data_IF_172341852378
#
_entry.id   IF_172341852378
#
_cell.length_a   1.000
_cell.length_b   1.000
_cell.length_c   1.000
_cell.angle_alpha   90.00
_cell.angle_beta   90.00
_cell.angle_gamma   90.00
#
_symmetry.space_group_name_H-M   'P 1'
#
loop_
_entity.id
_entity.type
_entity.pdbx_description
1 polymer ?
#
# COMPACT_ATOMS: atom_id res chain seq x y z
N UNK A 1 -30.34 -5.36 8.83
CA UNK A 1 -29.18 -4.22 8.54
C UNK A 1 -29.62 -3.33 7.54
N UNK A 2 -29.30 -1.77 7.57
CA UNK A 2 -29.58 -0.63 6.91
C UNK A 2 -28.50 -0.85 6.04
N UNK A 3 -28.06 -0.68 4.71
CA UNK A 3 -27.03 -0.64 4.24
C UNK A 3 -26.69 0.84 3.51
N UNK A 4 -25.57 1.30 3.30
CA UNK A 4 -25.22 2.94 3.12
C UNK A 4 -25.06 3.20 1.76
N UNK A 5 -26.13 3.30 0.60
CA UNK A 5 -26.22 3.77 -0.19
C UNK A 5 -25.01 4.61 -1.13
N UNK A 6 -25.20 5.78 -0.34
CA UNK A 6 -24.11 6.83 -0.42
C UNK A 6 -22.37 6.42 -0.47
N UNK A 7 -21.98 5.39 0.35
CA UNK A 7 -20.77 4.52 -0.21
C UNK A 7 -20.48 4.07 -0.65
N UNK A 8 -21.80 3.44 -1.72
CA UNK A 8 -21.87 2.62 -2.59
C UNK A 8 -21.02 3.04 -3.98
N UNK A 9 -20.41 2.78 -4.28
CA UNK A 9 -19.55 2.81 -5.95
C UNK A 9 -19.46 1.77 -6.86
N UNK A 10 -19.64 1.77 -8.29
CA UNK A 10 -19.54 1.17 -9.25
C UNK A 10 -17.90 1.40 -10.19
N UNK A 11 -17.34 0.00 -9.67
CA UNK A 11 -16.21 -0.13 -9.88
C UNK A 11 -15.75 -0.63 -11.36
N UNK A 12 -15.87 -0.68 -12.56
CA UNK A 12 -15.73 -1.38 -13.64
C UNK A 12 -14.97 -1.89 -14.08
N UNK A 13 -14.46 -3.15 -14.55
CA UNK A 13 -12.99 -3.56 -14.49
C UNK A 13 -12.74 -4.41 -15.88
N UNK A 14 -12.08 -4.38 -16.59
CA UNK A 14 -11.72 -5.35 -17.88
C UNK A 14 -11.74 -4.11 -19.13
N UNK A 15 -11.28 -4.82 -19.59
CA UNK A 15 -11.40 -4.37 -21.77
C UNK A 15 -12.51 -4.14 -22.28
N UNK A 16 -12.98 -3.33 -23.07
CA UNK A 16 -14.51 -3.68 -23.64
C UNK A 16 -15.62 -3.83 -22.10
N UNK A 17 -15.75 -3.65 -21.14
CA UNK A 17 -16.55 -3.27 -20.41
C UNK A 17 -17.69 -2.64 -20.41
N UNK A 18 -19.19 -3.01 -20.99
CA UNK A 18 -19.91 -1.93 -21.37
C UNK A 18 -20.49 -1.15 -20.56
N UNK A 19 -20.34 -0.86 -19.13
CA UNK A 19 -20.25 -0.04 -18.38
C UNK A 19 -21.98 0.22 -17.66
N UNK A 20 -22.34 -0.84 -17.46
CA UNK A 20 -23.75 -0.87 -17.29
C UNK A 20 -24.30 -0.39 -16.03
N UNK A 21 -24.92 0.41 -15.97
CA UNK A 21 -25.74 1.35 -14.33
C UNK A 21 -26.06 0.82 -14.10
N UNK A 22 -25.91 0.30 -12.72
CA UNK A 22 -26.49 -0.11 -11.31
C UNK A 22 -27.75 0.71 -10.77
N UNK A 23 -28.46 -0.05 -10.35
CA UNK A 23 -29.06 0.70 -9.10
C UNK A 23 -29.65 0.04 -7.77
N UNK A 24 -29.24 0.55 -6.59
CA UNK A 24 -29.68 0.22 -5.33
C UNK A 24 -30.49 1.02 -4.62
N UNK A 25 -31.74 0.05 -4.20
CA UNK A 25 -32.89 0.43 -3.43
C UNK A 25 -33.27 1.58 -4.55
N UNK A 26 -33.50 2.01 -5.49
CA UNK A 26 -34.43 2.82 -5.99
C UNK A 26 -33.25 3.96 -6.79
N UNK A 27 -32.07 3.85 -6.56
CA UNK A 27 -31.14 5.10 -6.76
C UNK A 27 -29.96 4.20 -7.91
N UNK A 28 -30.07 4.89 -8.48
CA UNK A 28 -28.75 5.00 -9.11
C UNK A 28 -27.19 5.08 -8.13
N UNK A 29 -26.32 3.98 -8.47
CA UNK A 29 -25.15 3.87 -8.14
C UNK A 29 -23.96 4.69 -8.87
N UNK A 30 -23.61 5.86 -8.22
CA UNK A 30 -21.94 6.52 -8.81
C UNK A 30 -20.94 5.41 -9.62
N UNK A 31 -20.55 5.77 -10.54
CA UNK A 31 -19.61 4.80 -11.02
C UNK A 31 -18.52 5.51 -10.77
N UNK A 32 -16.84 5.15 -10.70
CA UNK A 32 -15.78 5.33 -9.63
C UNK A 32 -14.58 4.76 -10.60
N UNK A 33 -13.75 5.50 -10.92
CA UNK A 33 -12.23 4.76 -11.74
C UNK A 33 -11.36 3.97 -10.38
N UNK A 34 -11.59 4.41 -9.34
CA UNK A 34 -11.08 3.83 -8.22
C UNK A 34 -11.28 4.25 -7.10
N UNK A 35 -11.53 2.96 -6.27
CA UNK A 35 -11.82 2.48 -5.26
C UNK A 35 -11.06 1.63 -3.98
N UNK A 36 -10.88 2.37 -2.60
CA UNK A 36 -10.41 1.90 -1.60
C UNK A 36 -11.37 0.71 -0.64
N UNK A 37 -11.18 -0.29 -0.57
CA UNK A 37 -11.64 -1.07 0.27
C UNK A 37 -10.34 -1.95 1.44
N UNK A 38 -11.42 -1.85 2.59
CA UNK A 38 -10.36 -2.76 3.57
C UNK A 38 -9.09 -1.92 3.75
N UNK A 39 -8.43 -0.69 2.80
CA UNK A 39 -7.59 -0.63 2.91
C UNK A 39 -6.63 -0.75 1.86
N UNK A 40 -6.87 -1.14 1.07
CA UNK A 40 -6.29 -1.61 -0.75
C UNK A 40 -7.31 -0.69 -1.45
N UNK A 41 -6.00 -0.02 -2.12
CA UNK A 41 -6.88 0.94 -3.53
C UNK A 41 -7.10 0.12 -5.05
N UNK A 42 -8.15 -0.24 -5.85
CA UNK A 42 -8.50 -0.80 -6.41
C UNK A 42 -8.54 -0.20 -7.53
N UNK A 43 -8.00 0.23 -8.93
CA UNK A 43 -8.50 0.97 -10.03
C UNK A 43 -8.77 -0.05 -11.33
N UNK A 44 -9.66 0.44 -12.07
CA UNK A 44 -10.46 0.15 -13.47
C UNK A 44 -9.07 -0.86 -14.23
N UNK A 45 -8.43 -0.49 -14.23
CA UNK A 45 -7.30 -0.93 -15.26
C UNK A 45 -6.50 -2.06 -14.28
N UNK A 46 -6.78 -2.43 -12.94
CA UNK A 46 -6.31 -3.29 -12.02
C UNK A 46 -4.78 -2.98 -11.72
N UNK A 47 -3.69 -2.04 -12.05
CA UNK A 47 -2.99 -1.63 -11.55
C UNK A 47 -2.59 -1.27 -10.07
N UNK A 48 -1.56 -2.23 -9.91
CA UNK A 48 -0.89 -2.05 -8.74
C UNK A 48 -0.30 -0.87 -8.24
N UNK A 49 0.02 0.08 -9.25
CA UNK A 49 1.24 0.88 -8.96
C UNK A 49 0.93 1.98 -8.09
N UNK A 50 -0.34 2.18 -7.60
CA UNK A 50 -1.15 3.58 -7.07
C UNK A 50 -1.40 2.73 -5.91
N UNK A 51 -1.18 1.74 -5.40
CA UNK A 51 -1.44 1.29 -4.21
C UNK A 51 0.02 0.92 -3.36
N UNK A 52 1.32 0.71 -4.42
CA UNK A 52 2.46 0.44 -3.83
C UNK A 52 2.73 2.04 -3.47
N UNK A 53 2.65 3.26 -4.13
CA UNK A 53 2.69 4.83 -4.31
C UNK A 53 2.51 5.19 -2.75
N UNK A 54 0.60 4.23 -2.48
CA UNK A 54 0.31 4.39 -0.77
C UNK A 54 0.89 3.91 0.06
N UNK A 55 1.60 2.77 -0.13
CA UNK A 55 2.09 1.95 0.72
C UNK A 55 3.37 2.65 1.30
N UNK A 56 4.40 3.15 0.19
CA UNK A 56 5.76 3.26 0.32
C UNK A 56 5.20 4.61 1.07
N UNK A 57 4.36 5.67 1.09
CA UNK A 57 3.98 6.80 1.53
C UNK A 57 4.03 6.74 3.08
N UNK A 58 3.19 5.64 3.31
CA UNK A 58 2.61 5.38 4.71
C UNK A 58 3.84 4.91 5.51
N UNK A 59 4.92 4.03 4.63
CA UNK A 59 6.17 3.20 5.61
C UNK A 59 7.01 4.29 5.31
N UNK A 60 7.24 5.56 4.61
CA UNK A 60 8.39 6.50 4.73
C UNK A 60 8.58 7.17 5.73
N UNK A 61 7.54 7.08 6.63
CA UNK A 61 8.07 7.68 8.15
C UNK A 61 8.35 7.12 9.05
N UNK A 62 8.47 6.09 8.99
CA UNK A 62 8.94 4.99 9.99
C UNK A 62 11.05 4.80 10.16
N UNK A 63 11.63 5.18 8.99
CA UNK A 63 12.96 5.32 9.47
C UNK A 63 13.08 6.37 10.32
N UNK A 64 12.60 7.66 9.65
CA UNK A 64 12.55 8.50 10.57
C UNK A 64 11.79 8.93 12.04
N UNK A 65 11.04 7.43 12.36
CA UNK A 65 10.60 7.19 13.85
C UNK A 65 11.57 6.80 14.45
N UNK A 66 12.23 5.95 14.26
CA UNK A 66 13.01 5.33 14.43
C UNK A 66 14.42 5.76 14.63
N UNK A 67 15.18 6.86 13.92
CA UNK A 67 15.85 7.33 13.89
C UNK A 67 15.96 8.55 15.20
N UNK A 68 14.95 9.24 15.38
CA UNK A 68 14.27 10.21 16.05
C UNK A 68 14.22 9.03 17.78
N UNK A 69 13.49 7.77 17.75
CA UNK A 69 13.04 7.75 18.82
C UNK A 69 13.91 6.99 19.94
N UNK A 70 14.64 5.73 19.00
CA UNK A 70 15.72 5.00 19.13
C UNK A 70 17.34 5.88 19.66
N UNK A 71 18.06 5.28 21.06
CA UNK A 71 18.91 5.96 21.47
C UNK A 71 20.26 4.98 21.05
N UNK A 72 19.94 3.61 20.15
CA UNK A 72 20.95 2.99 19.78
C UNK A 72 20.27 2.65 17.80
N UNK A 73 21.63 2.57 17.53
CA UNK A 73 21.12 2.01 16.27
C UNK A 73 22.16 1.06 15.62
N UNK A 74 21.95 -0.06 16.85
CA UNK A 74 22.83 -1.29 16.85
C UNK A 74 22.22 -1.82 15.70
N UNK A 75 22.47 -3.24 15.52
CA UNK A 75 22.17 -4.08 14.04
C UNK A 75 20.87 -5.21 14.92
N UNK A 76 21.21 -5.58 16.14
CA UNK A 76 20.18 -6.06 17.32
C UNK A 76 19.09 -5.38 17.44
N UNK A 77 18.94 -4.16 17.39
CA UNK A 77 17.40 -2.97 17.73
C UNK A 77 16.85 -3.26 16.86
N UNK A 78 17.73 -2.55 15.40
CA UNK A 78 16.88 -2.38 14.50
C UNK A 78 16.63 -2.97 13.09
N UNK A 79 17.00 -4.33 13.25
CA UNK A 79 16.34 -5.62 12.64
C UNK A 79 15.56 -6.24 12.66
N UNK A 80 15.26 -6.51 14.68
CA UNK A 80 13.62 -7.38 14.60
C UNK A 80 13.20 -6.29 14.25
N UNK A 81 12.76 -4.77 15.02
CA UNK A 81 12.04 -3.26 15.16
C UNK A 81 11.80 -3.17 13.71
N UNK A 82 12.57 -3.29 12.37
CA UNK A 82 12.18 -2.37 10.98
C UNK A 82 10.80 -3.27 10.66
N UNK A 83 11.17 -4.50 10.88
CA UNK A 83 10.02 -5.39 10.23
C UNK A 83 8.86 -5.59 11.15
N UNK A 84 8.72 -5.66 12.37
CA UNK A 84 7.88 -5.45 12.93
C UNK A 84 6.63 -4.07 12.87
N UNK A 85 7.42 -3.03 12.09
CA UNK A 85 6.68 -2.08 11.59
C UNK A 85 6.05 -1.92 10.65
N UNK A 86 7.03 -2.63 9.82
CA UNK A 86 6.82 -2.20 7.90
C UNK A 86 5.82 -3.53 7.55
N UNK A 87 6.26 -4.75 7.70
CA UNK A 87 5.63 -6.09 7.29
C UNK A 87 4.39 -6.25 7.44
N UNK A 88 3.45 -5.34 8.67
CA UNK A 88 1.96 -5.31 8.51
C UNK A 88 1.31 -4.72 7.87
N UNK A 89 1.98 -3.45 6.96
CA UNK A 89 1.73 -2.52 6.03
C UNK A 89 2.54 -3.42 4.50
N UNK A 90 3.00 -3.94 4.56
CA UNK A 90 3.33 -4.71 3.04
C UNK A 90 2.61 -6.14 2.90
N UNK A 91 2.42 -7.02 3.93
CA UNK A 91 2.08 -8.46 3.91
C UNK A 91 0.56 -8.30 3.15
N UNK A 92 -0.15 -7.36 4.66
CA UNK A 92 -1.67 -7.25 4.07
C UNK A 92 -1.93 -7.16 2.90
N UNK A 93 -3.07 -8.13 2.49
CA UNK A 93 -4.17 -8.33 1.22
C UNK A 93 -2.74 -8.01 -0.04
N UNK A 94 -1.66 -8.84 0.52
CA UNK A 94 -0.27 -8.94 -0.75
C UNK A 94 -0.92 -9.69 -1.82
N UNK A 95 -1.79 -10.80 -1.70
CA UNK A 95 -2.34 -11.74 -2.35
C UNK A 95 -2.95 -10.88 -3.76
N UNK A 96 -3.58 -9.54 -3.15
CA UNK A 96 -4.50 -9.07 -4.17
C UNK A 96 -3.70 -7.69 -4.66
N UNK A 97 -2.67 -7.21 -3.93
CA UNK A 97 -2.04 -6.27 -4.32
C UNK A 97 -0.32 -6.39 -4.74
N UNK A 98 0.27 -7.67 -4.39
CA UNK A 98 1.64 -7.73 -4.92
C UNK A 98 1.87 -6.94 -5.96
N UNK A 99 3.61 -6.64 -6.07
CA UNK A 99 3.92 -5.19 -6.89
C UNK A 99 4.44 -6.93 -7.80
N UNK A 100 3.95 -6.62 -9.40
CA UNK A 100 4.30 -6.66 -10.26
C UNK A 100 4.98 -6.45 -10.96
N UNK A 101 5.40 -5.44 -11.49
CA UNK A 101 6.14 -4.34 -11.86
C UNK A 101 7.58 -4.04 -11.25
N UNK A 102 8.59 -3.98 -11.81
CA UNK A 102 9.90 -3.84 -11.57
C UNK A 102 10.09 -1.90 -10.46
N UNK A 103 9.51 -1.30 -11.15
CA UNK A 103 9.48 0.26 -10.75
C UNK A 103 8.48 0.02 -9.44
N UNK A 104 8.05 -0.53 -9.20
CA UNK A 104 7.19 -0.76 -7.94
C UNK A 104 7.41 -1.86 -6.92
N UNK A 105 7.92 -2.34 -6.84
CA UNK A 105 9.65 -3.23 -6.23
C UNK A 105 10.39 -2.25 -6.00
N UNK A 106 11.23 -1.54 -6.94
CA UNK A 106 12.28 -0.65 -6.57
C UNK A 106 11.90 0.41 -5.85
N UNK A 107 10.72 0.93 -5.75
CA UNK A 107 10.27 2.30 -4.77
C UNK A 107 9.65 1.66 -3.75
N UNK A 108 9.54 0.29 -3.52
CA UNK A 108 9.20 -0.32 -1.77
C UNK A 108 10.63 -1.06 -1.39
N UNK A 109 11.78 -1.21 -1.85
CA UNK A 109 12.91 -1.62 -1.61
C UNK A 109 13.47 0.04 -1.22
N UNK A 110 13.30 0.90 -2.05
CA UNK A 110 13.89 2.28 -1.67
C UNK A 110 14.01 2.78 -0.29
N UNK A 111 12.90 2.12 0.70
CA UNK A 111 11.98 2.41 2.06
C UNK A 111 13.33 1.18 2.60
N UNK A 112 13.59 0.29 2.71
CA UNK A 112 14.67 -0.66 3.10
C UNK A 112 15.95 -0.03 2.71
N UNK A 113 16.61 0.54 1.95
CA UNK A 113 17.86 0.90 1.95
C UNK A 113 18.02 1.87 2.64
N UNK A 114 16.72 2.88 3.00
CA UNK A 114 17.55 3.87 3.84
C UNK A 114 17.26 3.60 5.26
N UNK A 115 16.65 2.49 5.47
CA UNK A 115 16.71 1.37 7.00
C UNK A 115 18.16 1.09 7.07
N UNK A 116 18.60 0.02 6.05
CA UNK A 116 19.74 -0.28 5.64
C UNK A 116 21.13 0.33 5.76
N UNK A 117 20.83 1.59 5.22
CA UNK A 117 22.14 2.72 5.39
C UNK A 117 21.88 3.08 6.88
N UNK A 118 20.87 2.84 7.71
CA UNK A 118 21.09 4.06 9.17
C UNK A 118 22.11 2.69 10.44
N UNK A 119 21.73 1.23 9.95
CA UNK A 119 22.14 0.55 10.52
C UNK A 119 23.62 0.04 10.89
N UNK A 120 24.11 0.69 12.06
CA UNK A 120 25.84 0.31 12.00
C UNK A 120 26.55 -0.78 11.63
N UNK A 121 27.24 -1.37 10.37
CA UNK A 121 28.15 -2.32 9.98
C UNK A 121 27.33 -2.98 8.61
N UNK A 122 26.32 -1.76 8.37
CA UNK A 122 24.89 -2.40 7.45
C UNK A 122 25.23 -0.83 6.34
N UNK A 123 25.94 -0.24 6.43
CA UNK A 123 25.47 1.16 5.54
C UNK A 123 25.92 0.91 4.11
N UNK A 124 27.07 0.10 3.95
CA UNK A 124 27.47 -0.53 2.40
C UNK A 124 26.55 -1.19 1.84
N UNK A 125 25.92 -1.86 2.18
CA UNK A 125 24.82 -2.68 1.50
C UNK A 125 23.51 -2.60 0.80
N UNK A 126 23.69 -1.05 0.58
CA UNK A 126 22.58 -0.41 0.27
C UNK A 126 22.77 0.67 -1.04
#
# INVERSE_FOLDING_TARGET
MKFNKAKCKVLHLGHGNPKHKHRLGGKWIENSPEEKDLGVLVNEKLNITHQCVLVAQKVNYIPGCIKRSMASRSREVILPLYPALVKPHWEYCVQLWGPQLKKDMDLLEQVQRRVTKMVRGLEHLS
#
